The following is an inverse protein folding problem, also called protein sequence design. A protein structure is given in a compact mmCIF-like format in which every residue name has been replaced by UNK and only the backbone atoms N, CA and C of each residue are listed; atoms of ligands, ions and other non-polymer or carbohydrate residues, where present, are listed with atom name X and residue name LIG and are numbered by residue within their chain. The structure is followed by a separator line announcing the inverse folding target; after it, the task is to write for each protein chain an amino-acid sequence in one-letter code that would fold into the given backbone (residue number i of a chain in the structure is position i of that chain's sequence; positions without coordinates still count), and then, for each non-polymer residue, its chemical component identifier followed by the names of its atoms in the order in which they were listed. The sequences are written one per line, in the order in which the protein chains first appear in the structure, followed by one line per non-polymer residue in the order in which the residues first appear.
data_IF_808783394759
#
_entry.id   IF_808783394759
#
_cell.length_a   1.000
_cell.length_b   1.000
_cell.length_c   1.000
_cell.angle_alpha   90.00
_cell.angle_beta   90.00
_cell.angle_gamma   90.00
#
_symmetry.space_group_name_H-M   'P 1'
#
loop_
_entity.id
_entity.type
_entity.pdbx_description
1 polymer ?
#
# COMPACT_ATOMS: atom_id res chain seq x y z
N UNK A 1 16.76 -8.51 12.61
CA UNK A 1 17.62 -7.02 12.20
C UNK A 1 16.48 -6.98 11.08
N UNK A 2 16.18 -7.05 9.84
CA UNK A 2 14.83 -6.71 8.72
C UNK A 2 13.78 -6.57 9.62
N UNK A 3 13.08 -7.27 10.33
CA UNK A 3 11.99 -6.86 10.69
C UNK A 3 12.40 -6.01 11.99
N UNK A 4 13.03 -5.74 12.55
CA UNK A 4 13.03 -4.43 13.21
C UNK A 4 13.51 -3.36 12.58
N UNK A 5 14.13 -3.30 11.56
CA UNK A 5 13.98 -1.89 10.32
C UNK A 5 12.64 -1.97 9.98
N UNK A 6 11.94 -3.11 9.84
CA UNK A 6 10.47 -2.85 8.94
C UNK A 6 9.50 -2.41 10.00
N UNK A 7 9.80 -2.80 11.48
CA UNK A 7 8.54 -2.01 12.48
C UNK A 7 8.75 -0.48 12.88
N UNK A 8 10.31 -0.02 12.36
CA UNK A 8 9.97 0.93 12.55
C UNK A 8 9.90 2.08 11.18
N UNK A 9 9.47 1.22 10.04
CA UNK A 9 8.82 2.17 9.18
C UNK A 9 7.39 1.96 9.15
N UNK A 10 6.54 3.49 8.81
CA UNK A 10 5.45 4.05 9.02
C UNK A 10 4.54 3.14 8.23
N UNK A 11 4.60 2.09 7.29
CA UNK A 11 3.79 1.24 6.42
C UNK A 11 2.79 1.42 5.92
N UNK A 12 2.96 2.65 5.47
CA UNK A 12 2.47 3.01 4.26
C UNK A 12 2.14 2.60 3.06
N UNK A 13 3.38 1.87 2.64
CA UNK A 13 3.31 0.95 1.24
C UNK A 13 3.30 1.57 0.26
N UNK A 14 3.70 2.86 0.05
CA UNK A 14 3.65 4.27 -0.57
C UNK A 14 4.44 4.27 -2.24
N UNK A 15 5.72 3.37 -1.65
CA UNK A 15 6.42 3.48 -3.28
C UNK A 15 7.90 4.65 -3.31
N UNK A 16 7.45 5.66 -2.62
CA UNK A 16 8.45 6.72 -2.45
C UNK A 16 9.82 6.28 -2.28
N UNK A 17 10.13 5.65 -1.67
CA UNK A 17 11.32 5.58 -1.67
C UNK A 17 12.20 4.88 -2.49
N UNK A 18 11.46 4.08 -3.46
CA UNK A 18 11.78 3.46 -5.02
C UNK A 18 11.72 2.06 -4.91
N UNK A 19 11.39 1.65 -3.40
CA UNK A 19 10.67 -0.04 -3.42
C UNK A 19 9.49 -0.36 -3.38
N UNK A 20 8.94 -1.58 -3.99
CA UNK A 20 7.70 -1.85 -3.61
C UNK A 20 6.77 -2.12 -2.16
N UNK A 21 6.63 -1.46 -1.50
CA UNK A 21 6.28 -1.61 -0.28
C UNK A 21 7.63 -1.23 1.00
N UNK A 22 7.21 -1.64 2.09
CA UNK A 22 8.50 -1.05 3.65
C UNK A 22 9.37 -1.95 3.59
N UNK A 23 8.53 -3.41 3.47
CA UNK A 23 9.69 -4.92 3.75
C UNK A 23 10.49 -4.72 2.81
N UNK A 24 10.49 -4.38 1.28
CA UNK A 24 11.68 -4.66 0.59
C UNK A 24 12.84 -3.47 0.83
N UNK A 25 12.04 -2.47 1.19
CA UNK A 25 12.96 -1.37 1.64
C UNK A 25 14.01 -1.77 2.81
N UNK A 26 13.19 -2.54 4.18
CA UNK A 26 13.63 -2.92 5.23
C UNK A 26 14.63 -3.91 4.73
N UNK A 27 14.61 -4.94 4.01
CA UNK A 27 15.06 -6.06 3.30
C UNK A 27 16.69 -5.09 2.70
N UNK A 28 16.69 -4.15 2.01
CA UNK A 28 17.37 -3.49 1.18
C UNK A 28 18.45 -2.83 1.50
N UNK A 29 17.67 -1.84 2.90
CA UNK A 29 18.50 -1.28 4.44
C UNK A 29 19.90 -2.56 4.68
N UNK A 30 18.91 -3.48 5.21
CA UNK A 30 19.81 -4.54 5.71
C UNK A 30 21.02 -5.39 4.95
N UNK A 31 20.73 -5.46 3.92
CA UNK A 31 21.14 -5.46 2.77
C UNK A 31 22.72 -4.82 2.30
N UNK A 32 22.68 -3.40 3.53
CA UNK A 32 23.65 -2.21 2.73
C UNK A 32 23.49 -1.66 1.18
N UNK A 33 22.31 -1.92 0.70
CA UNK A 33 22.26 -1.58 -0.60
C UNK A 33 20.71 -0.25 -0.94
N UNK A 34 20.66 0.09 0.32
CA UNK A 34 19.91 1.04 0.18
C UNK A 34 20.23 2.16 1.84
N UNK A 35 20.45 3.54 1.55
CA UNK A 35 20.13 4.28 2.48
C UNK A 35 18.94 4.70 3.88
N UNK A 36 19.11 4.72 5.05
CA UNK A 36 18.45 5.01 5.83
C UNK A 36 17.24 6.55 5.83
N UNK A 37 17.46 6.85 4.71
CA UNK A 37 16.93 8.29 4.48
C UNK A 37 15.99 8.30 3.31
N UNK A 38 15.22 7.61 2.98
CA UNK A 38 15.02 7.28 1.44
C UNK A 38 13.42 7.23 1.82
N UNK A 39 12.60 7.71 3.12
CA UNK A 39 11.57 7.67 3.55
C UNK A 39 10.79 8.72 3.71
N UNK A 40 10.12 9.25 3.08
CA UNK A 40 9.41 10.72 3.02
C UNK A 40 8.36 10.73 4.49
N UNK A 41 7.65 9.47 4.49
CA UNK A 41 6.44 9.06 5.09
C UNK A 41 7.19 9.21 6.48
N UNK A 42 8.33 8.24 6.67
CA UNK A 42 8.97 8.30 8.13
C UNK A 42 9.80 9.53 8.46
N UNK A 43 10.18 10.69 7.58
CA UNK A 43 10.72 11.68 8.11
C UNK A 43 11.92 11.68 8.92
N UNK A 44 12.77 12.96 9.88
CA UNK A 44 13.39 12.74 10.54
C UNK A 44 13.47 11.44 11.50
N UNK A 45 12.30 11.41 12.22
CA UNK A 45 12.05 10.88 13.64
C UNK A 45 12.85 9.42 12.66
N UNK A 46 11.58 8.79 11.55
CA UNK A 46 11.92 7.58 10.94
C UNK A 46 13.06 7.45 10.70
N UNK A 47 14.28 8.49 10.32
CA UNK A 47 15.53 8.31 9.45
C UNK A 47 16.43 7.99 11.46
N UNK A 48 15.55 9.28 12.20
CA UNK A 48 17.03 8.87 13.61
C UNK A 48 16.31 7.59 14.19
N UNK A 49 15.23 7.08 14.29
CA UNK A 49 14.92 5.74 14.81
C UNK A 49 15.87 4.32 14.19
N UNK A 50 16.16 4.76 13.28
CA UNK A 50 17.03 3.68 11.63
C UNK A 50 18.24 4.03 12.01
N UNK A 51 18.81 5.03 12.20
CA UNK A 51 20.15 6.01 12.62
C UNK A 51 20.73 4.88 14.02
N UNK A 52 19.81 5.50 15.04
CA UNK A 52 19.78 4.49 16.50
C UNK A 52 20.37 3.12 16.26
N UNK A 53 18.71 2.47 15.71
CA UNK A 53 18.58 0.98 15.06
C UNK A 53 20.30 0.29 15.01
N UNK A 54 20.94 1.24 13.57
CA UNK A 54 21.94 0.46 13.22
C UNK A 54 22.96 0.92 13.53
N UNK A 55 23.39 1.80 14.63
CA UNK A 55 24.42 2.62 14.53
C UNK A 55 25.14 3.22 13.90
N UNK A 56 24.45 3.91 12.58
CA UNK A 56 25.47 4.78 11.64
C UNK A 56 24.64 6.75 11.97
N UNK A 57 25.63 7.46 11.55
CA UNK A 57 24.74 9.07 11.62
C UNK A 57 23.41 8.73 10.24
N UNK A 58 22.79 9.94 11.19
CA UNK A 58 21.43 10.23 10.24
C UNK A 58 21.90 11.32 9.29
N UNK A 59 21.30 10.69 8.34
CA UNK A 59 21.39 11.90 7.17
C UNK A 59 20.31 12.83 6.83
N UNK A 60 20.22 13.89 6.23
CA UNK A 60 18.64 14.29 5.87
C UNK A 60 18.40 13.59 4.97
N UNK A 61 16.18 13.88 4.76
CA UNK A 61 15.83 13.37 3.75
C UNK A 61 16.50 13.51 2.29
N UNK A 62 15.91 12.13 1.76
CA UNK A 62 16.63 12.13 0.66
C UNK A 62 15.59 13.13 -0.45
N UNK A 63 15.71 13.92 -0.83
CA UNK A 63 14.82 15.09 -1.82
C UNK A 63 14.36 14.39 -3.16
N UNK A 64 14.85 13.15 -3.60
CA UNK A 64 14.70 12.58 -5.09
C UNK A 64 13.77 11.45 -4.85
N UNK A 65 13.11 11.36 -3.14
CA UNK A 65 11.97 10.29 -3.02
C UNK A 65 11.19 11.63 -2.40
N UNK A 66 11.00 12.42 -2.10
CA UNK A 66 10.02 13.43 -2.18
C UNK A 66 9.91 14.04 -0.61
N UNK A 67 8.96 14.98 -0.45
CA UNK A 67 8.90 15.68 1.33
C UNK A 67 8.21 14.93 2.27
N UNK A 68 8.67 15.07 3.50
CA UNK A 68 8.34 14.78 4.57
C UNK A 68 6.57 15.73 4.45
N UNK A 69 5.03 14.88 4.40
CA UNK A 69 4.52 15.86 4.43
C UNK A 69 3.36 15.60 6.29
N UNK A 70 2.45 16.39 6.28
CA UNK A 70 1.66 15.92 7.27
C UNK A 70 0.78 14.76 7.17
N UNK A 71 -0.39 14.28 8.06
CA UNK A 71 -0.90 12.89 7.84
C UNK A 71 -1.98 13.73 6.61
N UNK A 72 -2.55 13.02 6.06
CA UNK A 72 -3.43 13.48 5.48
C UNK A 72 -4.50 11.81 4.74
N UNK A 73 -5.60 11.77 4.50
CA UNK A 73 -6.26 10.46 3.75
C UNK A 73 -6.83 10.62 2.73
N UNK A 74 -6.64 10.24 1.58
CA UNK A 74 -7.64 10.50 0.69
C UNK A 74 -8.97 10.38 1.26
N UNK A 75 -9.70 11.08 -0.08
CA UNK A 75 -11.18 11.48 0.17
C UNK A 75 -11.72 11.52 -1.15
N UNK A 76 -12.64 10.74 -1.62
CA UNK A 76 -13.56 10.55 -2.92
C UNK A 76 -14.75 11.67 -2.92
N UNK A 77 -14.81 12.33 -3.83
CA UNK A 77 -15.95 12.99 -4.62
C UNK A 77 -17.00 12.47 -5.20
N UNK A 78 -17.75 11.95 -4.37
CA UNK A 78 -18.70 10.99 -4.77
C UNK A 78 -19.21 11.42 -5.81
N UNK A 79 -20.11 12.56 -6.11
CA UNK A 79 -20.67 13.20 -7.13
C UNK A 79 -19.96 12.78 -8.70
N UNK A 80 -18.58 12.93 -8.72
CA UNK A 80 -17.62 12.92 -9.76
C UNK A 80 -17.28 11.46 -9.56
N UNK A 81 -17.78 10.42 -8.77
CA UNK A 81 -17.22 9.12 -8.51
C UNK A 81 -18.05 8.31 -9.91
N UNK A 82 -17.24 7.44 -11.14
CA UNK A 82 -17.87 7.14 -12.31
C UNK A 82 -18.08 5.36 -11.45
N UNK A 83 -17.55 4.72 -10.20
CA UNK A 83 -17.56 3.54 -9.99
C UNK A 83 -16.61 2.63 -10.66
N UNK A 84 -15.38 3.58 -11.49
CA UNK A 84 -14.27 2.20 -12.62
C UNK A 84 -13.52 1.23 -11.31
N UNK A 85 -13.75 1.51 -10.24
CA UNK A 85 -12.66 0.03 -9.53
C UNK A 85 -11.45 0.54 -9.30
N UNK A 86 -10.94 1.27 -10.35
CA UNK A 86 -9.07 1.32 -10.19
C UNK A 86 -9.03 1.93 -8.62
N UNK A 87 -8.93 2.74 -8.12
CA UNK A 87 -8.68 2.90 -7.21
C UNK A 87 -8.97 1.97 -5.98
N UNK A 88 -9.77 0.84 -5.76
CA UNK A 88 -9.35 -0.40 -4.96
C UNK A 88 -8.73 -1.02 -5.87
N UNK A 89 -7.93 -1.86 -6.65
CA UNK A 89 -7.43 -2.05 -7.27
C UNK A 89 -5.85 -1.60 -6.46
N UNK A 90 -5.74 -0.15 -6.66
CA UNK A 90 -4.54 0.15 -5.72
C UNK A 90 -4.26 0.73 -4.41
N UNK A 91 -5.31 0.41 -3.61
CA UNK A 91 -4.84 0.70 -2.57
C UNK A 91 -4.10 -0.27 -1.93
N UNK A 92 -3.23 -0.02 -1.00
CA UNK A 92 -1.69 -1.02 -0.38
C UNK A 92 -2.66 -2.08 0.37
N UNK A 93 -4.12 -1.54 0.89
CA UNK A 93 -4.54 -1.96 2.49
C UNK A 93 -5.76 -1.72 2.65
N UNK A 94 -6.27 -2.07 1.35
CA UNK A 94 -7.95 -2.36 0.84
C UNK A 94 -8.93 -1.56 2.10
N UNK A 95 -8.48 -0.20 2.13
CA UNK A 95 -9.18 1.22 2.82
C UNK A 95 -10.10 1.79 2.19
N UNK A 96 -10.09 1.24 0.68
CA UNK A 96 -11.46 1.65 -0.31
C UNK A 96 -12.64 0.35 -0.49
N UNK A 97 -13.60 1.00 -0.26
CA UNK A 97 -14.76 -0.11 -0.64
C UNK A 97 -15.58 0.67 -1.44
N UNK A 98 -16.28 -0.16 -2.33
CA UNK A 98 -16.98 0.12 -3.37
C UNK A 98 -16.94 -1.44 -3.96
N UNK A 99 -17.74 -1.07 -5.20
CA UNK A 99 -17.48 -2.22 -6.48
C UNK A 99 -17.64 -1.26 -8.08
N UNK A 100 -17.49 -1.91 -8.87
CA UNK A 100 -17.92 -1.67 -10.40
C UNK A 100 -18.65 -1.16 -10.33
N UNK A 101 -19.33 0.26 -11.24
CA UNK A 101 -20.73 0.64 -11.20
C UNK A 101 -21.23 1.30 -10.10
N UNK A 102 -20.76 1.28 -8.71
CA UNK A 102 -21.22 1.35 -7.44
C UNK A 102 -20.34 2.95 -7.08
N UNK A 103 -20.59 4.17 -6.63
CA UNK A 103 -19.80 4.92 -6.13
C UNK A 103 -18.76 4.30 -4.42
N UNK A 104 -17.81 4.58 -4.42
CA UNK A 104 -16.38 4.35 -4.03
C UNK A 104 -16.37 5.33 -2.70
N UNK A 105 -16.51 4.92 -1.92
CA UNK A 105 -15.63 5.63 -0.53
C UNK A 105 -14.63 4.90 0.55
N UNK A 106 -14.13 6.06 1.07
CA UNK A 106 -12.36 5.71 1.88
C UNK A 106 -13.01 5.42 3.20
N UNK A 107 -12.53 4.42 4.14
CA UNK A 107 -12.06 3.97 5.13
C UNK A 107 -11.18 5.09 5.91
N UNK A 108 -11.65 6.27 6.09
CA UNK A 108 -10.73 7.15 6.66
C UNK A 108 -9.64 6.87 8.01
N UNK A 109 -9.63 5.91 8.75
CA UNK A 109 -9.17 5.47 9.79
C UNK A 109 -8.10 4.15 9.71
N UNK A 110 -8.00 3.50 8.36
CA UNK A 110 -7.61 2.80 7.77
C UNK A 110 -6.60 2.85 6.44
N UNK A 111 -6.87 4.39 5.98
CA UNK A 111 -5.83 4.97 4.95
C UNK A 111 -4.65 5.55 5.32
N UNK A 112 -3.85 4.69 4.95
CA UNK A 112 -2.39 5.30 4.88
C UNK A 112 -1.30 6.87 4.57
N UNK A 113 -2.59 7.02 3.81
CA UNK A 113 -1.84 8.60 3.09
C UNK A 113 -1.01 8.07 1.73
N UNK A 114 -1.42 7.05 1.04
CA UNK A 114 0.20 6.79 0.10
C UNK A 114 -0.52 7.67 -1.11
N UNK A 115 -1.47 7.83 -1.80
CA UNK A 115 -1.45 8.78 -2.56
C UNK A 115 -1.70 7.98 -3.99
N UNK A 116 -1.43 6.54 -3.78
CA UNK A 116 -1.54 5.42 -4.86
C UNK A 116 -3.59 5.29 -5.46
N UNK A 117 -4.01 5.72 -4.95
CA UNK A 117 -5.44 5.69 -5.69
C UNK A 117 -5.87 7.26 -6.42
N UNK A 118 -4.66 8.03 -6.49
CA UNK A 118 -5.24 9.46 -7.23
C UNK A 118 -4.63 8.71 -8.55
N UNK A 119 -3.47 8.68 -8.94
CA UNK A 119 -3.08 8.87 -10.79
C UNK A 119 -3.97 7.34 -11.58
N UNK A 120 -4.52 6.57 -11.09
CA UNK A 120 -5.10 5.35 -11.48
C UNK A 120 -6.79 6.05 -11.86
N UNK A 121 -7.27 7.14 -11.10
CA UNK A 121 -8.58 7.95 -10.88
C UNK A 121 -8.59 8.33 -12.59
N UNK A 122 -9.74 8.25 -13.47
CA UNK A 122 -9.94 8.44 -14.74
C UNK A 122 -10.78 9.80 -14.70
N UNK A 123 -11.58 10.05 -13.53
CA UNK A 123 -12.07 11.71 -13.79
C UNK A 123 -11.35 12.25 -12.78
N UNK A 124 -10.51 12.27 -11.65
CA UNK A 124 -9.97 12.63 -10.97
C UNK A 124 -11.01 13.55 -9.31
N UNK A 125 -11.11 12.27 -9.16
CA UNK A 125 -12.02 12.42 -7.80
C UNK A 125 -11.46 12.26 -6.48
N UNK A 126 -10.55 12.40 -6.73
CA UNK A 126 -9.72 11.57 -5.32
C UNK A 126 -9.03 13.04 -4.82
N UNK A 127 -9.21 13.40 -3.55
CA UNK A 127 -8.97 14.32 -2.77
C UNK A 127 -7.61 13.86 -1.84
N UNK A 128 -6.85 14.29 -1.51
CA UNK A 128 -6.11 14.06 -0.09
C UNK A 128 -6.10 15.41 0.80
N UNK A 129 -6.80 14.91 1.95
CA UNK A 129 -7.31 16.05 2.92
C UNK A 129 -6.49 15.66 4.14
N UNK A 130 -6.28 16.83 4.73
CA UNK A 130 -5.25 16.84 5.71
C UNK A 130 -6.03 16.43 7.10
N UNK A 131 -5.03 15.98 8.17
CA UNK A 131 -6.31 15.50 9.21
C UNK A 131 -5.48 16.32 10.51
N UNK A 132 -6.50 17.10 10.97
CA UNK A 132 -5.95 17.75 11.88
C UNK A 132 -4.77 17.44 13.11
N UNK A 133 -3.41 17.72 13.26
CA UNK A 133 -2.60 17.57 14.17
C UNK A 133 -3.43 17.02 15.43
N UNK A 134 -2.62 15.82 15.93
CA UNK A 134 -2.73 15.44 17.41
C UNK A 134 -1.52 15.79 18.10
N UNK A 135 -2.14 15.42 19.56
CA UNK A 135 -1.25 15.97 20.34
C UNK A 135 0.45 15.43 20.14
N UNK A 136 1.62 15.66 20.33
CA UNK A 136 2.81 15.05 20.76
C UNK A 136 2.53 13.60 21.09
N UNK A 137 2.10 13.59 22.33
CA UNK A 137 1.95 12.60 22.94
C UNK A 137 0.99 11.62 22.55
N UNK A 138 -0.33 11.85 22.03
CA UNK A 138 -1.37 11.16 21.19
C UNK A 138 -1.01 10.85 20.11
N UNK A 139 -0.04 11.41 18.99
CA UNK A 139 0.71 11.17 17.55
C UNK A 139 1.48 9.95 18.11
N UNK A 140 2.75 10.16 19.32
CA UNK A 140 3.61 9.21 19.41
C UNK A 140 3.00 7.88 19.75
N UNK A 141 1.75 7.71 20.40
CA UNK A 141 1.37 6.14 20.90
C UNK A 141 1.07 5.94 19.59
N UNK A 142 -0.04 6.42 19.12
CA UNK A 142 -0.59 6.22 17.74
C UNK A 142 0.00 5.82 16.73
N UNK A 143 1.06 6.17 16.39
CA UNK A 143 2.34 6.01 15.16
C UNK A 143 2.66 4.31 15.21
N UNK A 144 2.85 3.63 16.15
CA UNK A 144 3.09 2.06 16.10
C UNK A 144 1.88 1.38 15.81
N UNK A 145 0.74 1.89 16.97
CA UNK A 145 -0.25 1.14 15.98
C UNK A 145 -0.65 1.42 15.01
N UNK A 146 -1.05 2.27 13.84
CA UNK A 146 -1.11 2.62 12.81
C UNK A 146 -0.31 1.78 11.79
N UNK A 147 1.12 1.48 12.35
CA UNK A 147 1.80 0.71 11.36
C UNK A 147 1.49 -0.42 11.12
N UNK A 148 1.34 -1.12 12.50
CA UNK A 148 1.18 -2.52 12.57
C UNK A 148 -0.47 -2.77 11.79
N UNK A 149 -1.65 -2.52 12.33
CA UNK A 149 -2.35 -2.44 11.54
C UNK A 149 -2.57 -2.38 9.73
N UNK A 150 -1.82 -1.34 9.41
CA UNK A 150 -1.53 -1.00 7.69
C UNK A 150 -0.47 -1.94 7.42
N UNK A 151 0.06 -2.57 8.17
CA UNK A 151 1.02 -3.99 7.78
C UNK A 151 0.24 -5.25 7.83
N UNK A 152 -0.37 -5.35 8.80
CA UNK A 152 -1.23 -6.65 9.20
C UNK A 152 -2.29 -6.27 7.70
N UNK A 153 -2.83 -5.41 7.50
CA UNK A 153 -3.88 -5.37 6.33
C UNK A 153 -3.16 -5.49 5.05
N UNK A 154 -1.67 -5.20 4.81
CA UNK A 154 -1.06 -5.05 3.33
C UNK A 154 -0.98 -6.65 3.31
N UNK A 155 -0.59 -7.16 4.06
CA UNK A 155 -0.50 -8.77 4.17
C UNK A 155 -1.51 -9.81 3.75
N UNK A 156 -2.77 -8.96 4.61
CA UNK A 156 -4.17 -9.69 4.36
C UNK A 156 -4.32 -9.68 2.69
N UNK A 157 -4.48 -8.36 2.79
CA UNK A 157 -4.08 -8.21 0.86
C UNK A 157 -3.37 -9.28 0.15
N UNK A 158 -2.10 -9.13 0.46
CA UNK A 158 -1.57 -9.96 -0.38
C UNK A 158 -2.41 -11.82 -0.59
N UNK A 159 -2.31 -11.94 1.09
CA UNK A 159 -3.29 -13.27 1.13
C UNK A 159 -4.55 -13.45 0.15
N UNK A 160 -5.49 -12.27 0.28
CA UNK A 160 -6.59 -12.12 -0.81
C UNK A 160 -6.04 -12.29 -2.14
N UNK A 161 -5.15 -12.22 -2.47
CA UNK A 161 -5.06 -11.25 -3.94
C UNK A 161 -4.12 -12.77 -4.97
N UNK A 162 -3.18 -13.58 -4.05
CA UNK A 162 -2.80 -14.93 -4.25
C UNK A 162 -3.96 -15.85 -4.10
N UNK A 163 -4.41 -16.03 -3.39
CA UNK A 163 -6.54 -16.79 -3.39
C UNK A 163 -6.99 -16.33 -4.50
N UNK A 164 -7.40 -15.38 -5.11
CA UNK A 164 -8.19 -14.75 -6.06
C UNK A 164 -7.55 -15.03 -7.27
N UNK A 165 -5.99 -14.89 -7.45
CA UNK A 165 -5.65 -15.32 -8.86
C UNK A 165 -5.04 -17.07 -8.85
N UNK A 166 -5.14 -17.84 -8.04
CA UNK A 166 -5.36 -19.46 -7.43
C UNK A 166 -6.33 -19.67 -7.87
N UNK A 167 -7.49 -19.00 -7.54
CA UNK A 167 -8.93 -19.60 -8.22
C UNK A 167 -9.49 -19.17 -9.83
N UNK A 168 -8.84 -18.00 -10.24
CA UNK A 168 -8.92 -17.70 -11.78
C UNK A 168 -7.96 -18.80 -12.44
N UNK A 169 -7.03 -18.83 -12.02
CA UNK A 169 -6.32 -20.04 -12.67
C UNK A 169 -6.87 -21.70 -13.02
N UNK A 170 -7.38 -21.49 -11.41
CA UNK A 170 -8.25 -23.27 -11.60
C UNK A 170 -9.14 -22.95 -12.55
N UNK A 171 -10.02 -22.07 -12.02
CA UNK A 171 -11.24 -21.62 -13.09
C UNK A 171 -10.93 -22.12 -14.63
N UNK A 172 -9.60 -21.27 -14.87
CA UNK A 172 -9.46 -21.23 -16.57
C UNK A 172 -8.72 -22.94 -16.87
N UNK A 173 -7.89 -23.59 -15.85
CA UNK A 173 -7.69 -25.08 -16.07
C UNK A 173 -8.75 -25.74 -16.87
N UNK A 174 -10.01 -25.64 -15.87
CA UNK A 174 -11.27 -26.40 -16.25
C UNK A 174 -12.00 -25.95 -17.26
N UNK A 175 -12.03 -24.39 -17.73
CA UNK A 175 -12.59 -24.21 -19.13
C UNK A 175 -11.60 -25.02 -20.29
N UNK A 176 -10.31 -25.04 -20.45
CA UNK A 176 -9.48 -25.26 -20.94
C UNK A 176 -9.82 -27.13 -21.14
N UNK A 177 -9.83 -27.57 -19.90
CA UNK A 177 -10.37 -29.30 -19.91
C UNK A 177 -11.47 -29.21 -20.52
N UNK A 178 -12.47 -28.89 -19.94
CA UNK A 178 -13.65 -29.14 -20.94
C UNK A 178 -13.46 -29.18 -22.10
N UNK A 179 -13.09 -27.54 -23.08
CA UNK A 179 -13.28 -27.24 -24.29
C UNK A 179 -12.72 -28.73 -25.22
N UNK A 180 -11.62 -28.63 -24.04
CA UNK A 180 -10.43 -30.11 -25.09
C UNK A 180 -11.46 -31.55 -25.32
N UNK A 181 -12.04 -31.36 -24.12
CA UNK A 181 -12.79 -32.86 -24.33
C UNK A 181 -14.18 -33.06 -25.78
N UNK A 182 -14.79 -31.42 -25.22
CA UNK A 182 -15.50 -31.07 -26.72
C UNK A 182 -15.62 -31.58 -28.11
N UNK A 183 -14.01 -30.49 -28.19
CA UNK A 183 -13.60 -31.26 -29.39
C UNK A 183 -12.77 -31.96 -29.64
N UNK A 184 -12.52 -33.15 -28.52
CA UNK A 184 -12.50 -34.73 -29.02
C UNK A 184 -13.68 -35.70 -29.40
N UNK A 185 -14.90 -35.22 -28.48
CA UNK A 185 -15.89 -35.74 -28.82
C UNK A 185 -16.41 -35.55 -30.15
N UNK A 186 -16.79 -34.49 -30.48
CA UNK A 186 -16.91 -33.84 -32.03
C UNK A 186 -15.91 -33.97 -33.37
N UNK A 187 -14.80 -34.63 -32.78
CA UNK A 187 -14.05 -34.98 -33.92
C UNK A 187 -13.92 -36.82 -34.22
N UNK A 188 -14.86 -37.59 -33.38
CA UNK A 188 -15.16 -39.07 -33.49
C UNK A 188 -15.74 -38.88 -34.86
N UNK A 189 -15.66 -39.62 -36.08
CA UNK A 189 -16.66 -39.68 -37.07
C UNK A 189 -17.62 -40.69 -37.04
#
# INVERSE_FOLDING_TARGET
MIDQINSLLPQTQCGKCGYRGCLPYAEAIAAGKADINRCPPGGEEGIQALADLLGVLPKPLDSACGEHKPRAVATIIEEDCIGCAKCLAACPVDAIIGAAKQMHTVIASECTGCELCIAPCPVDCIEMREIPAESPVLAKRLKPLRAELARSRYELRGLRLAREEAEKAARAREKKAALLLKMQATAKP
#
